data_IF_878948544238
#
_entry.id   IF_878948544238
#
_cell.length_a   1.000
_cell.length_b   1.000
_cell.length_c   1.000
_cell.angle_alpha   90.00
_cell.angle_beta   90.00
_cell.angle_gamma   90.00
#
_symmetry.space_group_name_H-M   'P 1'
#
loop_
_entity.id
_entity.type
_entity.pdbx_description
1 polymer ?
#
# COMPACT_ATOMS: atom_id res chain seq x y z
N UNK A 1 -1.61 17.46 10.76
CA UNK A 1 -1.86 16.05 9.69
C UNK A 1 -2.48 15.38 10.39
N UNK A 2 -2.86 13.81 9.18
CA UNK A 2 -3.66 12.96 10.16
C UNK A 2 -2.78 11.78 10.28
N UNK A 3 -3.05 11.14 11.25
CA UNK A 3 -2.68 9.76 11.31
C UNK A 3 -3.18 8.81 10.33
N UNK A 4 -2.59 7.77 9.62
CA UNK A 4 -3.19 6.69 8.97
C UNK A 4 -2.42 5.77 9.42
N UNK A 5 -3.52 4.47 9.68
CA UNK A 5 -2.91 3.30 10.11
C UNK A 5 -3.35 2.17 9.08
N UNK A 6 -2.37 1.58 8.68
CA UNK A 6 -2.40 0.54 7.39
C UNK A 6 -2.40 -0.91 8.07
N UNK A 7 -3.21 -1.90 8.23
CA UNK A 7 -2.77 -3.42 8.70
C UNK A 7 -2.51 -4.12 7.15
N UNK A 8 -1.50 -4.74 7.87
CA UNK A 8 -1.04 -5.62 6.21
C UNK A 8 -0.08 -6.30 6.87
N UNK A 9 0.24 -7.28 6.30
CA UNK A 9 1.63 -8.55 6.68
C UNK A 9 2.64 -7.80 6.62
N UNK A 10 3.62 -8.12 8.29
CA UNK A 10 4.95 -7.57 7.96
C UNK A 10 6.07 -7.97 6.74
N UNK A 11 5.75 -8.91 6.25
CA UNK A 11 6.39 -9.35 4.73
C UNK A 11 6.09 -8.18 3.74
N UNK A 12 5.51 -7.69 3.48
CA UNK A 12 4.92 -6.88 2.83
C UNK A 12 5.32 -5.20 3.46
N UNK A 13 5.12 -4.94 4.87
CA UNK A 13 5.67 -3.89 5.27
C UNK A 13 7.31 -3.41 4.99
N UNK A 14 7.89 -4.60 5.39
CA UNK A 14 9.26 -5.05 4.99
C UNK A 14 9.58 -4.46 4.07
N UNK A 15 9.26 -5.36 2.70
CA UNK A 15 9.37 -4.47 1.33
C UNK A 15 9.07 -3.47 0.87
N UNK A 16 8.05 -2.89 1.57
CA UNK A 16 7.71 -1.70 1.22
C UNK A 16 8.71 -0.44 1.50
N UNK A 17 8.99 -1.41 2.85
CA UNK A 17 10.41 -0.26 3.58
C UNK A 17 11.71 -0.54 2.77
N UNK A 18 12.10 -1.89 2.39
CA UNK A 18 13.57 -1.90 1.87
C UNK A 18 13.35 -0.82 0.18
N UNK A 19 12.25 -1.48 -0.56
CA UNK A 19 12.23 -0.55 -1.64
C UNK A 19 12.22 0.66 -1.71
N UNK A 20 11.60 1.66 -0.58
CA UNK A 20 11.24 2.96 -0.18
C UNK A 20 13.07 3.09 -0.12
N UNK A 21 13.85 2.60 0.49
CA UNK A 21 15.25 2.64 0.93
C UNK A 21 15.90 2.56 0.05
N UNK A 22 15.67 1.89 -0.91
CA UNK A 22 16.42 1.77 -2.27
C UNK A 22 16.52 2.71 -3.02
N UNK A 23 14.93 3.30 -3.12
CA UNK A 23 14.94 4.58 -3.81
C UNK A 23 15.45 6.05 -3.28
N UNK A 24 15.64 5.63 -2.23
CA UNK A 24 15.74 7.17 -1.30
C UNK A 24 14.76 7.96 -1.73
N UNK A 25 12.86 7.24 -0.90
CA UNK A 25 11.96 8.36 -0.65
C UNK A 25 11.45 7.59 0.58
N UNK A 26 10.64 8.27 1.08
CA UNK A 26 10.27 8.55 2.37
C UNK A 26 8.72 7.43 1.81
N UNK A 27 8.36 6.17 3.43
CA UNK A 27 7.23 5.68 2.73
C UNK A 27 5.70 6.47 2.48
N UNK A 28 5.68 7.57 3.25
CA UNK A 28 5.08 8.64 2.86
C UNK A 28 4.78 9.22 1.70
N UNK A 29 6.03 9.63 1.14
CA UNK A 29 6.15 9.79 -0.39
C UNK A 29 5.52 9.31 -1.24
N UNK A 30 6.28 7.95 -0.93
CA UNK A 30 5.88 6.75 -2.24
C UNK A 30 4.47 6.68 -1.93
N UNK A 31 4.03 6.26 -0.67
CA UNK A 31 2.44 5.73 -0.58
C UNK A 31 1.74 6.76 -1.29
N UNK A 32 1.89 8.28 -1.18
CA UNK A 32 0.99 9.36 -1.41
C UNK A 32 1.17 9.02 -3.27
N UNK A 33 2.00 9.37 -3.43
CA UNK A 33 2.28 8.93 -5.22
C UNK A 33 1.51 8.04 -5.82
N UNK A 34 1.62 6.55 -5.39
CA UNK A 34 0.95 5.70 -5.91
C UNK A 34 -0.62 5.88 -5.25
N UNK A 35 -1.10 6.23 -4.68
CA UNK A 35 -2.56 6.20 -4.48
C UNK A 35 -3.24 7.46 -5.32
N UNK A 36 -2.53 8.38 -5.09
CA UNK A 36 -2.75 9.52 -6.50
C UNK A 36 -3.13 8.84 -7.97
N UNK A 37 -2.40 8.19 -7.96
CA UNK A 37 -2.19 7.04 -9.38
C UNK A 37 -3.84 6.45 -9.22
N UNK A 38 -3.74 6.20 -8.58
CA UNK A 38 -5.37 5.06 -8.13
C UNK A 38 -6.58 6.16 -8.53
N UNK A 39 -6.27 7.37 -7.46
CA UNK A 39 -7.58 8.37 -7.36
C UNK A 39 -7.59 8.72 -9.31
N UNK A 40 -6.65 8.94 -9.87
CA UNK A 40 -7.04 9.24 -11.12
C UNK A 40 -7.38 8.44 -12.44
N UNK A 41 -7.33 6.96 -11.80
CA UNK A 41 -7.74 6.00 -12.45
C UNK A 41 -9.12 5.40 -12.32
N UNK A 42 -9.82 5.70 -12.48
CA UNK A 42 -11.45 4.63 -12.34
C UNK A 42 -11.47 3.16 -12.93
N UNK A 43 -10.98 2.79 -13.43
CA UNK A 43 -11.10 1.77 -13.97
C UNK A 43 -10.03 0.15 -13.22
N UNK A 44 -9.06 0.71 -12.45
CA UNK A 44 -7.92 0.39 -12.12
C UNK A 44 -8.64 -1.16 -10.50
N UNK A 45 -8.48 -2.44 -10.90
CA UNK A 45 -8.43 -3.39 -10.33
C UNK A 45 -7.72 -3.36 -8.61
N UNK A 46 -8.31 -3.44 -7.97
CA UNK A 46 -7.77 -3.29 -6.43
C UNK A 46 -7.16 -4.82 -5.97
N UNK A 47 -5.16 -4.53 -5.60
CA UNK A 47 -4.99 -6.01 -5.07
C UNK A 47 -5.45 -5.65 -3.79
N UNK A 48 -4.87 -7.01 -3.52
CA UNK A 48 -4.87 -6.84 -1.75
C UNK A 48 -4.15 -8.13 -1.72
N UNK A 49 -3.46 -8.15 -0.47
CA UNK A 49 -2.36 -9.01 0.09
C UNK A 49 -3.76 -9.20 1.42
N UNK A 50 -3.66 -10.70 1.12
CA UNK A 50 -4.43 -11.23 2.41
C UNK A 50 -3.52 -12.17 2.78
N UNK A 51 -2.93 -11.71 4.20
CA UNK A 51 -2.10 -12.39 4.94
C UNK A 51 -2.43 -14.07 5.15
N UNK A 52 -1.81 -15.46 5.33
CA UNK A 52 -2.25 -16.39 5.56
C UNK A 52 -2.72 -16.73 6.82
N UNK A 53 -3.16 -17.19 6.95
CA UNK A 53 -3.40 -17.75 8.11
C UNK A 53 -2.04 -17.58 9.31
N UNK A 54 -1.34 -18.10 9.11
CA UNK A 54 -0.22 -17.99 10.18
C UNK A 54 0.82 -17.32 9.75
N UNK A 55 0.48 -15.61 8.86
CA UNK A 55 1.42 -14.41 8.83
C UNK A 55 0.97 -13.46 9.83
N UNK A 56 2.21 -12.91 10.50
CA UNK A 56 2.08 -11.79 11.15
C UNK A 56 1.68 -10.66 10.57
N UNK A 57 0.77 -10.24 11.09
CA UNK A 57 0.27 -8.32 11.18
C UNK A 57 0.49 -8.10 11.90
N UNK A 58 1.29 -6.49 10.71
CA UNK A 58 1.23 -5.49 11.91
C UNK A 58 0.61 -4.28 11.04
N UNK A 59 1.11 -2.76 11.99
CA UNK A 59 0.16 -1.96 11.42
C UNK A 59 1.61 -0.65 10.89
N UNK A 60 1.35 -0.10 9.55
CA UNK A 60 1.86 0.84 9.12
C UNK A 60 1.25 2.06 9.29
N UNK A 61 1.81 2.80 10.47
CA UNK A 61 1.15 4.23 10.57
C UNK A 61 2.01 5.53 9.94
N UNK A 62 1.33 6.24 9.31
CA UNK A 62 1.74 7.14 8.77
C UNK A 62 1.27 8.53 8.69
N UNK A 63 1.56 9.91 8.76
CA UNK A 63 1.05 10.96 9.30
C UNK A 63 0.96 11.68 7.58
N UNK A 64 -0.23 12.21 7.69
CA UNK A 64 -0.36 12.39 6.00
C UNK A 64 -1.67 14.13 6.23
N UNK A 65 -1.53 14.60 5.26
CA UNK A 65 -2.20 16.03 5.17
C UNK A 65 -3.65 14.96 5.27
N UNK A 66 -4.24 16.28 5.98
CA UNK A 66 -5.73 15.62 6.05
C UNK A 66 -6.57 15.99 4.40
N UNK A 67 -6.11 16.94 3.22
CA UNK A 67 -6.76 17.06 2.11
C UNK A 67 -6.35 15.48 1.55
N UNK A 68 -5.23 14.82 1.77
CA UNK A 68 -5.06 14.01 1.25
C UNK A 68 -6.01 12.19 1.75
N UNK A 69 -6.29 12.56 2.95
CA UNK A 69 -7.38 11.06 3.73
C UNK A 69 -8.72 11.55 3.17
N UNK A 70 -9.02 12.94 2.52
CA UNK A 70 -10.35 13.52 2.55
C UNK A 70 -10.67 12.74 0.48
N UNK A 71 -9.11 13.20 0.06
CA UNK A 71 -9.51 12.76 -1.49
C UNK A 71 -9.78 10.87 -1.43
N UNK A 72 -9.14 9.95 -0.09
CA UNK A 72 -9.26 8.95 -0.51
C UNK A 72 -10.83 8.59 0.26
N UNK A 73 -10.82 9.45 0.66
CA UNK A 73 -12.71 8.86 1.59
C UNK A 73 -13.90 8.80 0.72
N UNK A 74 -13.32 10.09 -0.47
CA UNK A 74 -14.40 10.70 -1.49
C UNK A 74 -14.27 9.17 -2.74
N UNK A 75 -12.59 8.77 -2.73
CA UNK A 75 -12.98 7.26 -3.85
C UNK A 75 -14.26 6.19 -2.71
N UNK A 76 -13.93 6.46 -1.81
CA UNK A 76 -14.52 4.96 -1.43
C UNK A 76 -16.09 5.27 -1.24
N UNK A 77 -16.35 6.73 -0.83
CA UNK A 77 -17.85 6.64 -1.31
C UNK A 77 -18.54 6.76 -2.20
N UNK A 78 -17.84 6.74 -3.48
CA UNK A 78 -17.85 6.78 -4.79
C UNK A 78 -17.86 5.31 -5.57
N UNK A 79 -16.83 4.57 -5.50
CA UNK A 79 -16.71 3.26 -5.80
C UNK A 79 -16.94 2.41 -4.89
N UNK A 80 -16.92 2.45 -3.75
CA UNK A 80 -17.46 1.35 -2.53
C UNK A 80 -16.31 0.18 -2.38
N UNK A 81 -15.10 1.18 -2.67
CA UNK A 81 -13.86 0.12 -1.97
C UNK A 81 -13.00 0.64 -0.73
N UNK A 82 -12.60 -0.19 -0.11
CA UNK A 82 -12.17 0.15 0.94
C UNK A 82 -11.01 0.10 0.99
N UNK A 83 -11.33 1.56 2.23
CA UNK A 83 -9.66 2.34 1.76
C UNK A 83 -8.20 1.36 2.25
N UNK A 84 -8.61 0.60 3.09
CA UNK A 84 -7.14 -0.47 3.25
C UNK A 84 -7.18 -0.75 1.77
N UNK A 85 -7.75 -0.86 1.39
CA UNK A 85 -7.69 -2.32 -0.27
C UNK A 85 -7.08 -0.71 -1.08
N UNK A 86 -7.23 0.12 -1.19
CA UNK A 86 -6.36 1.39 -1.83
C UNK A 86 -5.05 1.20 -1.16
N UNK A 87 -5.00 1.22 -0.14
CA UNK A 87 -2.92 1.52 0.05
C UNK A 87 -2.86 0.46 0.18
N UNK A 88 -3.04 -0.59 0.49
CA UNK A 88 -2.48 -2.13 -0.01
C UNK A 88 -2.05 -1.98 -1.57
N UNK A 89 -3.44 -1.95 -2.37
CA UNK A 89 -2.95 -1.98 -3.67
C UNK A 89 -1.77 -0.80 -4.19
N UNK A 90 -1.73 0.46 -3.61
CA UNK A 90 -0.90 1.08 -3.67
C UNK A 90 0.52 1.16 -3.51
N UNK A 91 0.60 -0.09 -2.36
CA UNK A 91 1.90 -0.81 -1.62
C UNK A 91 2.33 -1.48 -2.92
N UNK A 92 1.65 -2.59 -3.30
CA UNK A 92 1.78 -3.33 -4.45
C UNK A 92 2.34 -3.02 -5.51
N UNK A 93 1.99 -1.55 -5.78
CA UNK A 93 2.09 -1.48 -7.23
C UNK A 93 3.62 -0.77 -7.10
N UNK A 94 3.34 -0.42 -6.04
CA UNK A 94 5.16 0.41 -5.83
C UNK A 94 5.79 -0.73 -5.68
N UNK A 95 6.01 -1.75 -5.36
CA UNK A 95 6.99 -2.42 -5.47
C UNK A 95 7.00 -2.96 -6.66
N UNK A 96 5.89 -3.10 -7.85
CA UNK A 96 5.99 -3.51 -9.19
C UNK A 96 6.86 -2.69 -9.59
N UNK A 97 6.59 -1.30 -9.49
CA UNK A 97 7.07 0.03 -10.61
C UNK A 97 8.54 0.39 -10.18
N UNK A 98 8.66 -0.82 -8.50
CA UNK A 98 10.45 -0.01 -8.63
C UNK A 98 10.69 -0.97 -9.13
N UNK A 99 11.09 -2.25 -9.49
CA UNK A 99 11.57 -3.42 -9.93
C UNK A 99 12.23 -4.03 -8.72
N UNK A 100 11.97 -3.66 -7.48
CA UNK A 100 12.68 -4.85 -6.14
C UNK A 100 12.12 -6.07 -6.13
N UNK A 101 13.14 -7.22 -6.17
CA UNK A 101 12.78 -7.95 -6.68
C UNK A 101 12.04 -9.12 -5.33
N UNK A 102 10.43 -8.32 -5.13
CA UNK A 102 10.46 -9.30 -3.48
C UNK A 102 9.27 -9.88 -3.96
N UNK A 103 8.91 -10.95 -3.50
CA UNK A 103 7.81 -12.21 -3.55
C UNK A 103 6.80 -11.51 -2.31
N UNK A 104 5.55 -11.16 -2.35
CA UNK A 104 4.61 -10.58 -1.43
C UNK A 104 4.14 -11.76 -0.92
N UNK A 105 3.99 -12.40 -2.04
CA UNK A 105 3.31 -13.67 -1.91
C UNK A 105 3.36 -15.32 -0.99
N UNK A 106 4.83 -14.97 -0.70
CA UNK A 106 5.77 -15.98 -0.24
C UNK A 106 5.49 -17.42 -0.67
N UNK A 107 4.59 -18.37 -1.07
CA UNK A 107 4.45 -19.33 -1.49
C UNK A 107 5.23 -19.53 -2.48
N UNK A 108 6.00 -18.77 -3.00
CA UNK A 108 6.19 -19.52 -4.28
C UNK A 108 8.16 -19.51 -4.17
N UNK A 109 8.28 -19.00 -3.68
CA UNK A 109 9.95 -19.05 -3.27
C UNK A 109 10.45 -19.98 -2.33
N UNK A 110 9.23 -20.73 -1.64
CA UNK A 110 10.04 -21.89 -1.10
C UNK A 110 11.04 -22.68 -1.93
N UNK A 111 10.50 -22.73 -3.21
CA UNK A 111 11.21 -23.76 -4.01
C UNK A 111 12.47 -23.54 -3.73
#
# INVERSE_FOLDING_TARGET
MKKIAIEMSKDLRQAFKIACSINQITMKNALIIEVEKILNNNELTYATSRPKEEEDMCVLCLNVDESFTEKVKARKTISGDKIRDIYITAIINYLDDSAVDYDYTDDINEV
#
